data_IF_808021195343
#
_entry.id   IF_808021195343
#
_cell.length_a   1.000
_cell.length_b   1.000
_cell.length_c   1.000
_cell.angle_alpha   90.00
_cell.angle_beta   90.00
_cell.angle_gamma   90.00
#
_symmetry.space_group_name_H-M   'P 1'
#
loop_
_entity.id
_entity.type
_entity.pdbx_description
1 polymer ?
#
# COMPACT_ATOMS: atom_id res chain seq x y z
N UNK A 1 3.17 -14.15 22.84
CA UNK A 1 3.47 -12.90 22.70
C UNK A 1 3.86 -12.94 20.95
N UNK A 2 4.72 -13.76 20.80
CA UNK A 2 4.91 -14.18 19.91
C UNK A 2 4.85 -14.35 17.95
N UNK A 3 3.92 -15.40 18.79
CA UNK A 3 2.95 -15.92 17.31
C UNK A 3 1.87 -15.09 16.55
N UNK A 4 1.18 -13.85 17.12
CA UNK A 4 0.69 -13.10 16.29
C UNK A 4 1.25 -11.62 15.65
N UNK A 5 2.62 -11.53 16.27
CA UNK A 5 3.53 -10.60 15.51
C UNK A 5 3.96 -11.38 14.09
N UNK A 6 4.11 -12.52 14.18
CA UNK A 6 4.81 -13.73 13.32
C UNK A 6 3.33 -14.03 12.16
N UNK A 7 2.46 -13.88 12.52
CA UNK A 7 1.39 -14.30 11.11
C UNK A 7 0.73 -13.10 11.01
N UNK A 8 1.00 -11.67 11.41
CA UNK A 8 0.81 -10.21 10.91
C UNK A 8 2.36 -10.20 10.21
N UNK A 9 3.39 -10.59 10.37
CA UNK A 9 4.69 -10.25 9.41
C UNK A 9 4.55 -11.45 8.21
N UNK A 10 3.59 -12.74 8.14
CA UNK A 10 3.69 -13.39 7.11
C UNK A 10 2.41 -12.87 6.30
N UNK A 11 1.20 -12.28 6.83
CA UNK A 11 0.25 -11.82 6.17
C UNK A 11 0.70 -10.38 5.76
N UNK A 12 1.51 -9.92 6.22
CA UNK A 12 1.79 -8.49 5.77
C UNK A 12 2.84 -8.54 4.49
N UNK A 13 3.80 -9.16 4.81
CA UNK A 13 4.29 -9.96 3.51
C UNK A 13 3.56 -10.63 2.53
N UNK A 14 2.73 -11.42 2.65
CA UNK A 14 1.88 -11.78 1.62
C UNK A 14 1.16 -10.99 1.09
N UNK A 15 0.92 -9.73 1.85
CA UNK A 15 0.10 -8.98 1.12
C UNK A 15 0.56 -7.98 0.23
N UNK A 16 2.04 -7.06 0.84
CA UNK A 16 2.36 -6.12 0.59
C UNK A 16 3.58 -6.52 -0.09
N UNK A 17 4.26 -7.78 -0.36
CA UNK A 17 5.38 -8.95 -1.14
C UNK A 17 4.90 -8.70 -2.08
N UNK A 18 5.24 -10.27 -2.46
CA UNK A 18 5.28 -10.36 -3.87
C UNK A 18 3.86 -10.39 -4.73
N UNK A 19 2.77 -10.66 -3.98
CA UNK A 19 1.45 -10.05 -4.92
C UNK A 19 1.62 -8.32 -5.44
N UNK A 20 2.23 -7.76 -4.30
CA UNK A 20 2.17 -6.17 -4.63
C UNK A 20 2.91 -5.71 -5.66
N UNK A 21 4.29 -6.79 -5.69
CA UNK A 21 4.91 -6.69 -7.25
C UNK A 21 4.12 -6.82 -8.07
N UNK A 22 3.77 -8.50 -8.35
CA UNK A 22 2.98 -8.49 -9.58
C UNK A 22 1.85 -7.72 -9.79
N UNK A 23 1.27 -7.20 -8.93
CA UNK A 23 0.26 -6.06 -9.34
C UNK A 23 0.79 -5.13 -10.28
N UNK A 24 2.55 -4.71 -9.68
CA UNK A 24 3.09 -3.43 -10.22
C UNK A 24 3.58 -3.84 -11.90
N UNK A 25 3.74 -5.09 -11.74
CA UNK A 25 4.25 -5.61 -12.95
C UNK A 25 3.45 -5.34 -14.14
N UNK A 26 1.96 -5.87 -14.10
CA UNK A 26 0.87 -6.48 -14.69
C UNK A 26 0.91 -4.87 -15.25
N UNK A 27 0.95 -3.65 -14.02
CA UNK A 27 0.61 -2.20 -14.59
C UNK A 27 1.64 -1.44 -15.46
N UNK A 28 2.67 -2.00 -15.59
CA UNK A 28 3.80 -1.85 -16.29
C UNK A 28 3.41 -2.32 -17.93
N UNK A 29 2.81 -3.92 -17.65
CA UNK A 29 3.04 -4.41 -18.86
C UNK A 29 1.99 -4.39 -19.47
N UNK A 30 0.74 -4.11 -18.66
CA UNK A 30 -1.01 -3.82 -19.51
C UNK A 30 -1.23 -2.05 -19.73
N UNK A 31 -0.38 -0.95 -19.39
CA UNK A 31 -0.24 -0.06 -18.93
C UNK A 31 -0.89 0.74 -20.66
N UNK A 32 -0.61 0.08 -21.56
CA UNK A 32 -1.03 0.56 -23.68
C UNK A 32 -2.16 -0.11 -23.61
N UNK A 33 -2.82 -1.08 -22.91
CA UNK A 33 -4.05 -1.97 -23.06
C UNK A 33 -5.04 -1.32 -22.51
N UNK A 34 -5.02 -0.30 -21.57
CA UNK A 34 -5.74 0.52 -20.35
C UNK A 34 -6.17 1.72 -20.42
N UNK A 35 -4.90 2.09 -21.16
CA UNK A 35 -5.37 3.38 -22.17
C UNK A 35 -6.55 3.89 -22.49
N UNK A 36 -7.30 5.03 -21.62
CA UNK A 36 -8.37 5.83 -22.34
C UNK A 36 -9.83 4.66 -21.28
N UNK A 37 -9.37 3.90 -20.70
CA UNK A 37 -10.28 3.39 -20.28
C UNK A 37 -10.28 3.73 -18.40
N UNK A 38 -11.75 3.56 -17.65
CA UNK A 38 -11.42 3.86 -16.44
C UNK A 38 -10.46 3.22 -15.51
N UNK A 39 -10.38 1.88 -15.81
CA UNK A 39 -8.94 1.27 -15.24
C UNK A 39 -7.80 1.82 -15.56
N UNK A 40 -6.83 3.05 -16.37
CA UNK A 40 -5.78 3.58 -15.99
C UNK A 40 -5.71 4.15 -14.74
N UNK A 41 -6.95 4.69 -14.12
CA UNK A 41 -6.66 5.58 -13.15
C UNK A 41 -6.87 4.83 -11.89
N UNK A 42 -7.17 3.58 -12.03
CA UNK A 42 -7.54 2.71 -10.77
C UNK A 42 -5.80 2.09 -10.96
N UNK A 43 -5.51 1.55 -11.73
CA UNK A 43 -4.11 1.32 -12.17
C UNK A 43 -2.83 1.88 -11.47
N UNK A 44 -2.93 3.56 -11.86
CA UNK A 44 -2.37 4.54 -11.41
C UNK A 44 -2.79 4.76 -10.20
N UNK A 45 -3.70 4.84 -9.47
CA UNK A 45 -3.77 4.78 -7.79
C UNK A 45 -3.21 3.56 -7.19
N UNK A 46 -3.14 2.70 -7.61
CA UNK A 46 -2.65 1.17 -7.09
C UNK A 46 -1.23 1.37 -7.20
N UNK A 47 -0.88 1.66 -8.39
CA UNK A 47 1.10 2.33 -8.06
C UNK A 47 1.65 3.03 -7.53
N UNK A 48 0.46 4.06 -7.49
CA UNK A 48 1.05 5.07 -6.34
C UNK A 48 0.48 4.89 -4.97
N UNK A 49 -0.16 4.13 -4.42
CA UNK A 49 -0.48 2.96 -2.93
C UNK A 49 0.95 2.78 -2.90
N UNK A 50 1.47 1.64 -4.01
CA UNK A 50 2.59 0.79 -3.74
C UNK A 50 3.82 1.68 -3.53
N UNK A 51 4.28 2.79 -4.45
CA UNK A 51 5.35 3.38 -3.87
C UNK A 51 5.05 4.11 -2.84
N UNK A 52 4.11 4.56 -2.26
CA UNK A 52 3.83 5.48 -0.80
C UNK A 52 4.09 4.58 0.27
N UNK A 53 3.92 3.06 0.37
CA UNK A 53 3.50 1.77 0.69
C UNK A 53 5.39 1.45 0.96
N UNK A 54 5.93 1.15 -0.24
CA UNK A 54 7.80 1.18 -0.05
C UNK A 54 8.03 2.34 0.86
N UNK A 55 8.03 3.57 0.82
CA UNK A 55 8.54 4.86 1.29
C UNK A 55 8.32 4.70 2.79
N UNK A 56 7.06 4.25 3.10
CA UNK A 56 6.91 3.98 4.41
C UNK A 56 7.40 2.55 5.30
N UNK A 57 7.52 1.54 4.39
CA UNK A 57 8.51 0.74 4.76
C UNK A 57 10.14 1.17 4.91
N UNK A 58 10.39 1.73 4.17
CA UNK A 58 12.06 2.35 4.11
C UNK A 58 12.18 3.34 5.05
N UNK A 59 11.21 4.22 5.59
CA UNK A 59 11.16 5.44 6.64
C UNK A 59 11.21 4.97 7.83
N UNK A 60 10.40 3.69 7.75
CA UNK A 60 10.04 2.76 9.00
C UNK A 60 11.19 1.92 9.07
N UNK A 61 11.82 1.47 8.40
CA UNK A 61 13.09 0.67 8.83
C UNK A 61 14.12 1.36 9.23
N UNK A 62 14.17 2.70 8.66
CA UNK A 62 15.75 3.82 9.34
C UNK A 62 15.27 4.20 10.70
N UNK A 63 14.01 4.12 10.73
CA UNK A 63 13.68 4.63 12.06
C UNK A 63 13.86 3.50 13.18
N UNK A 64 13.77 2.50 12.60
CA UNK A 64 14.16 1.12 13.39
C UNK A 64 15.14 0.80 13.57
N UNK A 65 15.80 1.00 12.76
CA UNK A 65 17.93 1.53 13.04
C UNK A 65 18.32 2.36 13.48
N UNK A 66 17.70 3.33 13.68
CA UNK A 66 18.22 4.29 14.24
C UNK A 66 17.78 4.49 16.23
N UNK A 67 17.49 3.51 16.76
CA UNK A 67 16.84 3.45 17.45
C UNK A 67 16.50 4.36 18.01
N UNK A 68 15.52 5.11 17.90
CA UNK A 68 14.66 6.80 17.79
C UNK A 68 13.44 6.02 18.63
N UNK A 69 13.39 5.41 19.64
CA UNK A 69 11.89 5.91 20.37
C UNK A 69 11.43 4.30 20.18
N UNK A 70 10.36 3.92 21.21
CA UNK A 70 9.35 2.73 20.99
C UNK A 70 8.12 3.96 20.75
N UNK A 71 8.21 4.78 21.30
CA UNK A 71 7.10 5.33 21.56
C UNK A 71 6.50 6.39 19.91
N UNK A 72 7.82 6.40 19.47
CA UNK A 72 7.80 7.54 18.14
C UNK A 72 6.84 6.48 17.07
N UNK A 73 7.60 5.40 16.93
CA UNK A 73 7.49 4.33 16.07
C UNK A 73 6.15 3.82 15.89
N UNK A 74 5.47 3.51 17.53
CA UNK A 74 4.02 3.16 17.24
C UNK A 74 3.43 4.24 16.56
N UNK A 75 3.70 5.96 17.01
CA UNK A 75 2.77 6.74 16.36
C UNK A 75 2.42 6.97 15.39
N UNK A 76 3.95 6.66 13.95
CA UNK A 76 4.05 6.52 12.98
C UNK A 76 3.56 5.30 12.37
N UNK A 77 3.06 4.05 12.66
CA UNK A 77 2.55 2.94 12.07
C UNK A 77 1.19 3.11 12.52
N UNK A 78 0.82 4.07 13.54
CA UNK A 78 -0.70 4.09 14.12
C UNK A 78 -1.19 5.23 13.03
N UNK A 79 -0.13 6.17 12.50
CA UNK A 79 -0.60 7.10 11.26
C UNK A 79 -1.03 6.65 10.18
N UNK A 80 0.03 5.65 9.64
CA UNK A 80 0.36 4.81 8.47
C UNK A 80 -0.60 3.98 8.04
N UNK A 81 -0.84 3.10 9.58
CA UNK A 81 -2.49 2.21 9.47
C UNK A 81 -3.44 3.05 9.34
N UNK A 82 -4.01 4.15 10.00
CA UNK A 82 -5.51 4.71 9.28
C UNK A 82 -5.67 5.55 8.29
N UNK A 83 -3.75 5.87 7.88
CA UNK A 83 -3.75 6.16 6.30
C UNK A 83 -4.30 5.33 5.22
N UNK A 84 -4.03 3.96 5.57
CA UNK A 84 -3.75 2.75 4.58
C UNK A 84 -5.46 2.27 4.48
N UNK A 85 -6.00 2.31 5.65
CA UNK A 85 -7.23 2.03 6.16
C UNK A 85 -7.96 2.96 5.24
N UNK A 86 -7.61 4.36 5.50
CA UNK A 86 -8.42 5.35 4.47
C UNK A 86 -8.50 5.32 3.19
N UNK A 87 -7.27 4.72 2.52
CA UNK A 87 -6.86 4.43 1.16
C UNK A 87 -7.74 3.39 0.90
N UNK A 88 -7.40 2.23 1.37
CA UNK A 88 -8.63 1.22 0.95
C UNK A 88 -9.95 1.29 0.49
N UNK A 89 -10.44 2.39 2.19
CA UNK A 89 -12.06 2.16 1.77
C UNK A 89 -12.24 3.55 0.69
N UNK A 90 -11.78 4.46 0.66
CA UNK A 90 -11.51 5.36 -0.85
C UNK A 90 -11.28 4.43 -1.64
N UNK A 91 -10.79 3.20 -2.34
CA UNK A 91 -10.58 2.45 -3.39
C UNK A 91 -12.05 1.80 -3.45
N UNK A 92 -12.22 1.69 -2.29
CA UNK A 92 -13.39 0.08 -2.94
C UNK A 92 -14.51 0.99 -2.80
N UNK A 93 -14.62 2.32 -2.33
CA UNK A 93 -16.31 3.23 -2.74
C UNK A 93 -15.81 3.93 -3.76
N UNK A 94 -14.95 3.96 -4.70
CA UNK A 94 -14.69 4.09 -6.21
C UNK A 94 -14.85 3.39 -6.87
N UNK A 95 -14.15 2.04 -6.79
CA UNK A 95 -14.91 0.72 -7.31
C UNK A 95 -16.49 -0.17 -7.19
N UNK A 96 -16.86 0.63 -6.43
CA UNK A 96 -18.67 -0.10 -6.00
C UNK A 96 -19.63 1.62 -6.72
N UNK A 97 -18.51 2.72 -7.38
CA UNK A 97 -19.24 3.55 -8.06
C UNK A 97 -19.05 3.66 -9.56
N UNK A 98 -18.16 2.60 -9.87
CA UNK A 98 -17.99 2.58 -11.31
C UNK A 98 -17.46 4.17 -11.69
N UNK A 99 -16.61 4.67 -10.92
CA UNK A 99 -16.03 6.27 -11.08
C UNK A 99 -14.64 6.15 -11.63
N UNK A 100 -13.89 6.89 -12.39
CA UNK A 100 -12.60 6.69 -12.32
C UNK A 100 -11.90 7.96 -11.39
N UNK A 101 -11.03 7.28 -10.91
CA UNK A 101 -10.24 8.06 -9.57
C UNK A 101 -9.81 9.25 -10.28
N UNK A 102 -10.14 10.44 -9.15
CA UNK A 102 -10.17 11.70 -9.61
C UNK A 102 -8.26 11.70 -9.39
N UNK A 103 -7.15 12.27 -10.03
CA UNK A 103 -5.93 12.51 -10.05
C UNK A 103 -4.97 12.95 -8.93
#
# INVERSE_FOLDING_TARGET
>A
IGAFSQAATVVGAFVFGWTSIIAIIINYIKRDDIRGTFLESHFRWQASTFWWCVLWLVLGGILYVLLVGFLLNWLVFGIVGLWAIYRIARGWLALNSRRPMPE
#
